data_IF_246742309417
#
_entry.id   IF_246742309417
#
_cell.length_a   1.000
_cell.length_b   1.000
_cell.length_c   1.000
_cell.angle_alpha   90.00
_cell.angle_beta   90.00
_cell.angle_gamma   90.00
#
_symmetry.space_group_name_H-M   'P 1'
#
loop_
_entity.id
_entity.type
_entity.pdbx_description
1 polymer ?
#
# COMPACT_ATOMS: atom_id res chain seq x y z
N UNK A 1 47.45 -18.72 32.20
CA UNK A 1 46.54 -19.10 31.50
C UNK A 1 45.30 -18.34 32.06
N UNK A 2 44.62 -18.16 33.02
CA UNK A 2 43.51 -18.17 33.44
C UNK A 2 42.64 -16.14 33.65
N UNK A 3 43.62 -15.07 33.25
CA UNK A 3 43.17 -14.42 33.99
C UNK A 3 42.88 -13.73 32.61
N UNK A 4 43.58 -13.87 31.65
CA UNK A 4 42.78 -13.38 30.15
C UNK A 4 42.00 -13.53 29.61
N UNK A 5 40.97 -15.10 29.86
CA UNK A 5 40.25 -15.62 29.55
C UNK A 5 39.45 -14.84 29.80
N UNK A 6 39.16 -14.23 31.58
CA UNK A 6 37.71 -13.95 32.23
C UNK A 6 37.67 -12.66 31.86
N UNK A 7 38.71 -11.50 31.12
CA UNK A 7 38.28 -10.40 30.54
C UNK A 7 37.86 -10.17 29.58
N UNK A 8 38.12 -11.32 28.67
CA UNK A 8 37.60 -11.23 27.32
C UNK A 8 36.09 -11.48 27.17
N UNK A 9 35.81 -12.49 28.34
CA UNK A 9 34.14 -12.84 27.99
C UNK A 9 33.45 -11.57 28.32
N UNK A 10 33.90 -10.91 29.68
CA UNK A 10 33.41 -9.41 30.22
C UNK A 10 33.48 -8.40 28.91
N UNK A 11 34.34 -8.48 28.44
CA UNK A 11 34.33 -7.46 27.14
C UNK A 11 33.12 -7.82 26.09
N UNK A 12 33.26 -9.05 25.75
CA UNK A 12 31.93 -9.62 24.76
C UNK A 12 30.56 -9.23 25.19
N UNK A 13 30.58 -9.66 26.09
CA UNK A 13 29.60 -9.24 27.03
C UNK A 13 28.62 -7.50 27.36
N UNK A 14 29.98 -6.69 26.88
CA UNK A 14 29.87 -5.59 26.61
C UNK A 14 29.51 -5.17 25.57
N UNK A 15 29.62 -5.72 24.28
CA UNK A 15 29.05 -5.41 22.68
C UNK A 15 27.62 -5.56 22.58
N UNK A 16 26.60 -6.08 23.10
CA UNK A 16 25.28 -5.64 22.94
C UNK A 16 24.97 -4.13 23.48
N UNK A 17 25.79 -3.59 24.64
CA UNK A 17 25.39 -2.31 24.72
C UNK A 17 26.23 -1.33 23.97
N UNK A 18 27.29 -1.56 23.54
CA UNK A 18 27.46 -0.84 22.40
C UNK A 18 27.17 -0.41 21.24
N UNK A 19 26.83 -1.77 20.81
CA UNK A 19 25.65 -2.04 19.48
C UNK A 19 24.30 -1.24 19.66
N UNK A 20 24.16 -0.03 20.68
CA UNK A 20 22.48 0.28 21.60
C UNK A 20 23.34 2.06 21.32
N UNK A 21 24.03 2.09 20.86
CA UNK A 21 24.90 3.51 20.52
C UNK A 21 24.15 3.84 19.50
N UNK A 22 22.86 4.19 19.23
CA UNK A 22 22.06 5.50 18.60
C UNK A 22 20.84 5.04 18.45
N UNK A 23 19.83 5.26 19.77
CA UNK A 23 18.25 5.10 19.10
C UNK A 23 17.59 6.15 17.94
N UNK A 24 18.14 6.76 17.06
CA UNK A 24 17.53 7.27 15.83
C UNK A 24 17.89 6.24 14.64
N UNK A 25 18.48 5.45 14.43
CA UNK A 25 18.72 5.13 13.10
C UNK A 25 18.00 3.54 13.00
N UNK A 26 17.86 2.56 14.18
CA UNK A 26 16.86 1.64 13.85
C UNK A 26 15.47 1.47 13.49
N UNK A 27 15.18 2.39 14.18
CA UNK A 27 13.65 2.43 14.02
C UNK A 27 12.94 3.30 13.04
N UNK A 28 13.84 3.83 11.69
CA UNK A 28 13.72 4.32 10.47
C UNK A 28 13.74 3.17 9.53
N UNK A 29 14.67 1.90 9.87
CA UNK A 29 14.09 0.83 9.35
C UNK A 29 13.08 0.16 9.47
N UNK A 30 12.73 0.01 10.78
CA UNK A 30 11.33 -0.83 11.31
C UNK A 30 10.05 0.11 10.93
N UNK A 31 10.56 1.35 10.87
CA UNK A 31 9.09 1.87 10.37
C UNK A 31 9.15 1.91 8.55
N UNK A 32 9.86 1.62 7.83
CA UNK A 32 9.87 1.34 6.46
C UNK A 32 9.14 -0.19 6.26
N UNK A 33 9.94 -0.99 6.70
CA UNK A 33 9.69 -2.27 6.84
C UNK A 33 8.08 -2.52 6.92
N UNK A 34 7.70 -1.78 7.67
CA UNK A 34 6.40 -2.00 8.47
C UNK A 34 5.43 -1.13 7.62
N UNK A 35 5.63 -0.18 6.99
CA UNK A 35 4.98 0.42 6.01
C UNK A 35 5.01 -0.41 4.89
N UNK A 36 6.17 -0.48 4.34
CA UNK A 36 5.89 -1.95 3.15
C UNK A 36 5.31 -3.12 3.38
N UNK A 37 5.53 -3.92 4.39
CA UNK A 37 4.85 -4.71 4.34
C UNK A 37 3.22 -5.04 4.55
N UNK A 38 2.76 -3.62 5.01
CA UNK A 38 1.26 -3.47 5.62
C UNK A 38 0.61 -3.92 4.11
N UNK A 39 0.69 -3.34 3.06
CA UNK A 39 0.25 -3.31 1.44
C UNK A 39 -0.15 -5.14 1.39
N UNK A 40 0.76 -5.46 2.05
CA UNK A 40 0.59 -7.54 1.25
C UNK A 40 -0.24 -7.84 2.57
N UNK A 41 -0.60 -7.18 3.57
CA UNK A 41 -1.47 -8.02 4.11
C UNK A 41 -2.86 -7.76 4.62
N UNK A 42 -3.21 -6.21 3.79
CA UNK A 42 -4.52 -6.40 3.57
C UNK A 42 -5.23 -6.43 2.49
N UNK A 43 -6.21 -7.26 2.16
CA UNK A 43 -6.71 -7.62 0.85
C UNK A 43 -7.46 -6.61 0.18
N UNK A 44 -7.89 -5.53 0.47
CA UNK A 44 -8.46 -4.19 0.13
C UNK A 44 -6.95 -3.46 -0.51
N UNK A 45 -6.24 -3.58 -0.05
CA UNK A 45 -4.80 -3.18 -0.70
C UNK A 45 -4.50 -3.39 -2.18
N UNK A 46 -3.89 -4.92 -1.76
CA UNK A 46 -3.80 -5.93 -2.80
C UNK A 46 -4.97 -5.91 -4.12
N UNK A 47 -6.37 -5.99 -3.82
CA UNK A 47 -7.06 -5.85 -4.49
C UNK A 47 -6.76 -4.54 -5.86
N UNK A 48 -7.17 -3.52 -4.82
CA UNK A 48 -6.71 -1.75 -4.97
C UNK A 48 -5.79 -1.82 -6.20
N UNK A 49 -4.55 -2.00 -5.68
CA UNK A 49 -3.71 -1.87 -6.52
C UNK A 49 -3.39 -2.85 -7.40
N UNK A 50 -3.47 -4.05 -7.55
CA UNK A 50 -3.46 -5.11 -8.61
C UNK A 50 -4.67 -4.71 -9.55
N UNK A 51 -6.21 -4.32 -9.59
CA UNK A 51 -7.17 -4.33 -9.89
C UNK A 51 -6.83 -2.99 -11.12
N UNK A 52 -5.67 -2.04 -10.24
CA UNK A 52 -5.90 -0.53 -11.28
C UNK A 52 -4.63 -0.95 -12.41
N UNK A 53 -3.65 -1.36 -11.84
CA UNK A 53 -2.74 -1.80 -12.97
C UNK A 53 -3.24 -3.07 -14.03
N UNK A 54 -4.12 -3.98 -13.79
CA UNK A 54 -5.08 -4.50 -14.66
C UNK A 54 -5.81 -3.54 -15.37
N UNK A 55 -6.41 -3.14 -14.82
CA UNK A 55 -7.07 -1.72 -15.32
C UNK A 55 -6.54 -1.11 -16.50
N UNK A 56 -5.53 -0.03 -16.07
CA UNK A 56 -4.58 0.66 -17.09
C UNK A 56 -3.23 -0.48 -18.04
N UNK A 57 -3.63 -1.50 -17.90
CA UNK A 57 -2.76 -2.82 -18.95
C UNK A 57 -3.15 -1.94 -20.10
N UNK A 58 -4.43 -1.96 -20.61
CA UNK A 58 -4.86 -1.50 -21.96
C UNK A 58 -5.18 0.02 -22.22
N UNK A 59 -4.68 0.56 -21.25
CA UNK A 59 -4.74 2.30 -21.60
C UNK A 59 -3.01 2.82 -22.21
N UNK A 60 -2.95 3.43 -22.91
CA UNK A 60 -1.73 3.81 -23.39
C UNK A 60 -0.71 3.86 -22.63
N UNK A 61 0.54 3.97 -23.04
CA UNK A 61 1.83 4.09 -21.54
C UNK A 61 2.10 5.30 -21.00
N UNK A 62 1.52 6.48 -21.41
CA UNK A 62 1.69 7.49 -20.67
C UNK A 62 0.66 7.40 -19.14
N UNK A 63 -0.67 6.57 -19.77
CA UNK A 63 -1.44 6.91 -18.74
C UNK A 63 -0.96 5.54 -17.64
N UNK A 64 -0.08 4.68 -17.94
CA UNK A 64 0.52 3.65 -16.97
C UNK A 64 1.19 4.13 -16.01
N UNK A 65 1.72 5.18 -16.55
CA UNK A 65 2.99 5.93 -15.35
C UNK A 65 1.73 6.96 -14.61
N UNK A 66 0.99 7.71 -15.29
CA UNK A 66 0.45 8.48 -14.81
C UNK A 66 -0.44 7.59 -13.65
N UNK A 67 -0.60 6.43 -13.93
CA UNK A 67 -1.63 5.51 -12.72
C UNK A 67 -0.40 5.46 -11.36
N UNK A 68 0.54 4.88 -11.80
CA UNK A 68 1.76 4.90 -10.53
C UNK A 68 1.49 6.57 -9.69
N UNK A 69 1.95 7.50 -10.48
CA UNK A 69 2.38 8.73 -10.10
C UNK A 69 0.81 9.20 -9.11
N UNK A 70 -0.15 9.52 -9.85
CA UNK A 70 -1.36 9.33 -9.04
C UNK A 70 -2.12 8.25 -7.69
N UNK A 71 -1.53 7.40 -8.04
CA UNK A 71 -1.99 6.46 -6.72
C UNK A 71 -0.58 6.78 -5.32
N UNK A 72 0.47 6.85 -6.12
CA UNK A 72 1.46 7.27 -5.09
C UNK A 72 0.92 8.82 -3.75
N UNK A 73 0.75 9.97 -5.06
CA UNK A 73 0.57 10.99 -4.68
C UNK A 73 -0.31 11.26 -3.66
N UNK A 74 -1.59 10.57 -4.44
CA UNK A 74 -3.32 10.87 -3.64
C UNK A 74 -3.24 9.68 -2.46
N UNK A 75 -2.25 8.46 -2.15
CA UNK A 75 -2.01 7.84 -0.92
C UNK A 75 -1.48 8.82 0.19
N UNK A 76 -0.12 9.28 -0.35
CA UNK A 76 0.47 10.09 -0.03
C UNK A 76 -0.05 11.59 1.17
N UNK A 77 -1.30 12.30 0.21
CA UNK A 77 -2.22 13.17 0.63
C UNK A 77 -3.38 12.86 1.21
N UNK A 78 -3.43 11.87 1.39
CA UNK A 78 -4.62 10.70 2.11
C UNK A 78 -3.93 10.67 3.53
N UNK A 79 -3.24 9.78 3.41
CA UNK A 79 -2.46 9.58 4.73
C UNK A 79 -1.78 10.82 5.75
N UNK A 80 -1.16 11.65 4.69
CA UNK A 80 -1.28 13.46 5.68
C UNK A 80 -2.62 13.95 6.04
N UNK A 81 -3.77 13.72 5.44
CA UNK A 81 -5.29 14.34 6.35
C UNK A 81 -5.59 13.39 7.44
N UNK A 82 -5.03 11.99 7.35
CA UNK A 82 -5.44 11.26 8.66
C UNK A 82 -4.70 11.36 9.55
N UNK A 83 -3.38 11.28 9.27
CA UNK A 83 -2.22 11.64 10.48
C UNK A 83 -3.00 12.92 11.11
N UNK A 84 -3.69 13.52 10.88
CA UNK A 84 -3.83 14.99 11.77
C UNK A 84 -5.09 15.16 11.70
N UNK A 85 -5.72 13.76 11.70
CA UNK A 85 -7.48 13.21 12.15
C UNK A 85 -8.25 14.29 11.31
N UNK A 86 -7.97 15.01 10.57
CA UNK A 86 -9.10 15.68 9.68
C UNK A 86 -10.28 15.33 9.20
N UNK A 87 -10.36 14.09 8.74
CA UNK A 87 -11.64 13.05 8.68
C UNK A 87 -11.74 11.98 9.41
N UNK A 88 -12.78 11.88 9.95
CA UNK A 88 -13.07 10.62 10.72
C UNK A 88 -12.89 9.43 9.58
N UNK A 89 -12.31 8.18 10.17
CA UNK A 89 -12.22 6.79 9.92
C UNK A 89 -13.30 6.25 8.99
N UNK A 90 -14.64 6.38 9.79
CA UNK A 90 -15.82 5.84 9.32
C UNK A 90 -15.88 6.28 7.73
N UNK A 91 -15.21 7.52 7.39
CA UNK A 91 -15.67 7.94 6.08
C UNK A 91 -14.29 7.93 5.24
N UNK A 92 -13.56 7.49 5.27
CA UNK A 92 -12.47 6.85 5.06
C UNK A 92 -12.83 5.27 4.82
N UNK A 93 -13.22 4.57 5.28
CA UNK A 93 -13.77 3.18 5.53
C UNK A 93 -15.03 3.35 4.33
N UNK A 94 -16.26 4.34 4.38
CA UNK A 94 -17.08 4.17 3.48
C UNK A 94 -16.19 4.36 1.73
N UNK A 95 -15.52 5.22 1.72
CA UNK A 95 -14.61 5.71 0.71
C UNK A 95 -14.02 4.80 -0.04
N UNK A 96 -13.38 4.12 0.73
CA UNK A 96 -12.62 2.81 0.48
C UNK A 96 -13.83 1.50 -0.62
N UNK A 97 -14.72 1.41 0.02
CA UNK A 97 -15.83 0.29 -0.04
C UNK A 97 -16.35 0.99 -1.49
N UNK A 98 -16.58 2.23 -1.66
CA UNK A 98 -17.65 2.98 -2.90
C UNK A 98 -16.25 2.90 -4.09
N UNK A 99 -15.80 3.31 -3.46
CA UNK A 99 -13.93 3.07 -4.23
C UNK A 99 -13.65 1.89 -5.15
N UNK A 100 -14.17 0.38 -4.70
CA UNK A 100 -13.65 -0.64 -5.14
C UNK A 100 -15.19 -1.37 -5.66
N UNK A 101 -16.39 -0.78 -5.19
CA UNK A 101 -17.46 -0.55 -6.19
C UNK A 101 -17.07 -0.55 -7.63
N UNK A 102 -16.58 0.94 -7.67
CA UNK A 102 -16.67 2.15 -8.85
C UNK A 102 -15.78 1.21 -9.72
N UNK A 103 -14.71 0.17 -8.91
CA UNK A 103 -13.41 -0.03 -9.46
C UNK A 103 -14.11 -1.55 -10.39
N UNK A 104 -14.87 -1.93 -9.36
CA UNK A 104 -15.36 -3.62 -10.31
C UNK A 104 -15.89 -3.04 -11.12
N UNK A 105 -17.70 -2.19 -10.94
CA UNK A 105 -17.90 -1.67 -12.53
C UNK A 105 -17.27 -1.80 -13.88
N UNK A 106 -16.19 -0.46 -13.86
CA UNK A 106 -15.12 -0.16 -14.60
C UNK A 106 -14.36 -1.59 -15.38
N UNK A 107 -14.06 -2.24 -14.84
CA UNK A 107 -13.41 -3.37 -14.54
C UNK A 107 -14.43 -4.40 -15.77
N UNK A 108 -15.75 -4.20 -15.71
CA UNK A 108 -16.91 -5.13 -15.98
C UNK A 108 -17.02 -4.12 -17.35
N UNK A 109 -17.47 -2.82 -17.14
CA UNK A 109 -17.88 -2.08 -18.29
C UNK A 109 -16.71 -2.06 -19.49
N UNK A 110 -15.40 -2.20 -19.06
CA UNK A 110 -14.32 -1.51 -19.91
C UNK A 110 -14.08 -0.43 -20.05
N UNK A 111 -15.12 0.70 -19.05
CA UNK A 111 -14.77 1.95 -18.97
C UNK A 111 -13.78 2.65 -18.25
N UNK A 112 -12.52 3.10 -18.94
CA UNK A 112 -11.53 3.75 -18.30
C UNK A 112 -11.64 5.04 -18.15
N UNK A 113 -13.01 5.88 -18.43
CA UNK A 113 -13.09 7.15 -18.04
C UNK A 113 -13.11 7.77 -16.46
N UNK A 114 -13.96 6.82 -15.82
CA UNK A 114 -14.32 7.34 -14.41
C UNK A 114 -13.72 6.71 -13.39
N UNK A 115 -12.54 5.71 -14.03
CA UNK A 115 -11.64 4.78 -13.09
C UNK A 115 -10.45 5.80 -12.64
N UNK A 116 -9.64 6.56 -13.48
CA UNK A 116 -8.71 7.61 -12.64
C UNK A 116 -9.17 8.50 -11.84
N UNK A 117 -10.18 8.66 -11.47
CA UNK A 117 -10.69 9.56 -9.70
C UNK A 117 -11.20 8.40 -9.30
N UNK A 118 -12.26 7.34 -9.40
CA UNK A 118 -11.93 6.51 -8.35
C UNK A 118 -11.01 5.67 -7.42
N UNK A 119 -9.63 5.37 -8.45
CA UNK A 119 -8.82 5.13 -7.70
C UNK A 119 -7.75 6.33 -7.06
N UNK A 120 -7.88 7.13 -7.45
CA UNK A 120 -7.45 8.29 -6.70
C UNK A 120 -7.85 9.02 -5.87
N UNK A 121 -9.11 8.87 -5.51
CA UNK A 121 -10.33 8.67 -4.27
C UNK A 121 -9.62 7.49 -3.66
N UNK A 122 -9.90 6.45 -3.97
CA UNK A 122 -9.29 4.89 -3.14
C UNK A 122 -7.89 5.00 -2.41
N UNK A 123 -6.99 5.24 -3.25
CA UNK A 123 -5.54 5.77 -2.72
C UNK A 123 -5.75 6.41 -1.85
N UNK A 124 -6.17 7.91 -2.08
CA UNK A 124 -6.55 8.68 -0.79
C UNK A 124 -7.53 8.46 0.36
N UNK A 125 -8.41 7.70 0.23
CA UNK A 125 -8.96 6.89 1.23
C UNK A 125 -8.41 6.16 2.35
N UNK A 126 -7.61 5.52 1.47
CA UNK A 126 -6.68 3.91 2.37
C UNK A 126 -5.82 5.33 3.00
N UNK A 127 -5.19 6.04 2.27
CA UNK A 127 -3.99 6.81 2.97
C UNK A 127 -4.71 7.53 4.06
N UNK A 128 -5.49 7.89 4.03
CA UNK A 128 -6.66 8.40 5.31
C UNK A 128 -6.74 7.42 6.62
N UNK A 129 -6.99 6.42 6.54
CA UNK A 129 -7.13 5.50 7.21
C UNK A 129 -5.71 4.82 7.60
N UNK A 130 -5.08 4.68 7.09
CA UNK A 130 -3.66 4.66 7.31
C UNK A 130 -2.74 5.71 8.27
N UNK A 131 -3.52 6.99 7.44
CA UNK A 131 -2.79 8.17 8.54
C UNK A 131 -3.22 8.10 9.99
N UNK A 132 -4.50 7.76 9.75
CA UNK A 132 -5.07 8.05 11.53
C UNK A 132 -4.43 6.64 12.30
N UNK A 133 -4.19 5.82 11.89
CA UNK A 133 -4.02 4.01 12.30
C UNK A 133 -2.10 4.50 12.51
N UNK A 134 -1.55 4.48 11.85
CA UNK A 134 0.07 4.42 11.45
C UNK A 134 0.56 5.70 12.49
N UNK A 135 -0.36 6.85 12.09
CA UNK A 135 0.96 8.27 12.16
C UNK A 135 1.23 8.72 13.84
N UNK A 136 0.73 7.99 14.58
CA UNK A 136 1.26 7.64 16.07
C UNK A 136 2.12 6.90 16.64
N UNK A 137 2.82 6.09 15.46
CA UNK A 137 4.01 5.58 16.10
C UNK A 137 5.13 5.86 15.77
N UNK A 138 5.18 7.31 15.63
CA UNK A 138 6.67 8.08 15.41
C UNK A 138 7.26 8.06 13.74
N UNK A 139 7.56 7.02 13.33
CA UNK A 139 8.27 6.80 11.61
C UNK A 139 7.39 7.04 10.99
N UNK A 140 6.86 8.51 10.67
CA UNK A 140 6.03 8.94 9.71
C UNK A 140 5.79 8.43 8.41
N UNK A 141 7.19 9.43 8.11
CA UNK A 141 7.98 9.32 6.67
C UNK A 141 8.63 8.19 6.16
N UNK A 142 9.23 7.24 7.15
CA UNK A 142 9.81 6.07 6.81
C UNK A 142 8.37 4.97 6.44
N UNK A 143 7.53 5.10 7.48
CA UNK A 143 6.23 4.46 7.07
C UNK A 143 5.44 4.35 5.81
N UNK A 144 5.32 5.72 5.16
CA UNK A 144 4.62 6.29 4.48
C UNK A 144 5.12 6.11 2.97
N UNK A 145 6.87 6.09 2.67
CA UNK A 145 7.65 5.67 1.88
C UNK A 145 7.53 4.18 1.20
N UNK A 146 7.76 3.45 2.77
CA UNK A 146 7.90 1.99 2.47
C UNK A 146 6.44 1.44 1.79
N UNK A 147 5.12 1.85 2.55
CA UNK A 147 3.89 2.10 2.24
C UNK A 147 3.23 2.43 0.18
N UNK A 148 4.10 3.57 0.22
CA UNK A 148 4.43 3.78 -1.36
C UNK A 148 4.72 3.01 -2.43
N UNK A 149 6.24 2.46 -1.83
CA UNK A 149 6.96 1.77 -2.54
C UNK A 149 6.17 0.41 -2.92
N UNK A 150 5.12 -0.18 -2.02
CA UNK A 150 4.87 -1.74 -2.00
C UNK A 150 3.48 -1.43 -3.10
N UNK A 151 2.67 -0.57 -2.24
CA UNK A 151 1.46 -0.30 -3.43
C UNK A 151 1.97 -0.07 -5.00
N UNK A 152 3.00 0.93 -5.37
CA UNK A 152 3.85 0.91 -6.55
C UNK A 152 4.06 -0.59 -7.30
N UNK A 153 4.71 -1.55 -6.45
CA UNK A 153 4.96 -2.53 -6.82
C UNK A 153 4.03 -3.39 -7.04
N UNK A 154 2.94 -3.58 -6.27
CA UNK A 154 1.72 -4.55 -6.65
C UNK A 154 1.10 -3.52 -7.39
N UNK A 155 0.99 -2.36 -7.95
CA UNK A 155 0.36 -1.83 -9.11
C UNK A 155 1.25 -2.44 -10.68
N UNK A 156 2.60 -2.68 -10.35
CA UNK A 156 3.23 -2.96 -11.61
C UNK A 156 3.17 -4.32 -11.90
N UNK A 157 3.05 -5.14 -10.50
CA UNK A 157 2.37 -6.31 -10.71
C UNK A 157 1.02 -6.43 -11.56
N UNK A 158 0.15 -5.53 -11.12
CA UNK A 158 -1.23 -5.50 -12.03
C UNK A 158 -1.31 -5.26 -13.47
N UNK A 159 -0.41 -4.63 -13.79
CA UNK A 159 -0.27 -4.22 -15.40
C UNK A 159 0.50 -5.37 -15.82
N UNK A 160 1.68 -6.31 -14.92
CA UNK A 160 1.97 -7.61 -15.65
C UNK A 160 0.83 -8.29 -15.72
N UNK A 161 0.03 -8.87 -14.56
CA UNK A 161 -1.05 -9.36 -14.45
C UNK A 161 -2.05 -9.22 -15.60
N UNK A 162 -2.65 -7.89 -15.89
CA UNK A 162 -3.15 -7.47 -16.82
C UNK A 162 -2.66 -7.83 -18.29
N UNK A 163 -1.40 -7.91 -18.53
CA UNK A 163 -0.79 -8.56 -19.76
C UNK A 163 -1.07 -9.58 -20.18
N UNK A 164 -0.82 -10.78 -18.66
CA UNK A 164 -1.27 -12.14 -19.13
C UNK A 164 -2.51 -12.34 -19.12
N UNK A 165 -3.62 -11.45 -18.91
CA UNK A 165 -4.92 -11.39 -18.75
C UNK A 165 -5.63 -11.62 -20.16
N UNK A 166 -5.03 -10.67 -20.51
CA UNK A 166 -5.52 -9.82 -21.89
C UNK A 166 -4.88 -10.64 -22.53
N UNK A 167 -3.75 -11.40 -22.50
CA UNK A 167 -3.15 -12.38 -23.76
C UNK A 167 -4.02 -14.17 -23.78
N UNK A 168 -4.15 -14.31 -22.45
CA UNK A 168 -4.35 -15.63 -22.16
C UNK A 168 -6.03 -16.19 -21.38
N UNK A 169 -6.66 -15.53 -20.96
CA UNK A 169 -7.19 -15.65 -20.53
C UNK A 169 -8.77 -14.64 -20.64
N UNK A 170 -9.98 -15.56 -21.27
CA UNK A 170 -11.04 -14.58 -22.10
C UNK A 170 -11.80 -14.05 -20.67
N UNK A 171 -12.31 -12.90 -20.75
CA UNK A 171 -12.59 -12.61 -19.84
C UNK A 171 -11.80 -12.10 -18.12
N UNK A 172 -10.81 -12.26 -18.24
CA UNK A 172 -9.85 -12.13 -17.46
C UNK A 172 -10.10 -10.62 -16.21
N UNK A 173 -10.30 -9.79 -17.04
CA UNK A 173 -10.84 -8.30 -15.98
C UNK A 173 -11.89 -8.63 -15.51
N UNK A 174 -12.95 -9.07 -16.13
CA UNK A 174 -14.35 -9.43 -15.29
C UNK A 174 -14.18 -10.18 -14.21
N UNK A 175 -12.92 -10.94 -13.97
CA UNK A 175 -12.88 -12.08 -12.91
C UNK A 175 -12.30 -10.99 -11.78
N UNK A 176 -10.71 -10.44 -12.02
CA UNK A 176 -10.37 -9.05 -10.95
C UNK A 176 -11.88 -8.34 -10.40
N UNK A 177 -12.38 -7.94 -11.47
CA UNK A 177 -13.77 -6.86 -10.89
C UNK A 177 -14.37 -7.54 -10.30
N UNK A 178 -14.90 -9.41 -10.48
CA UNK A 178 -15.24 -10.06 -9.26
C UNK A 178 -15.08 -9.80 -7.93
N UNK A 179 -13.47 -9.98 -7.89
CA UNK A 179 -12.86 -10.25 -6.94
C UNK A 179 -12.40 -8.67 -6.01
N UNK A 180 -12.79 -7.90 -6.35
CA UNK A 180 -12.79 -6.23 -6.20
C UNK A 180 -13.88 -5.87 -5.37
N UNK A 181 -15.37 -6.38 -6.31
CA UNK A 181 -16.75 -6.52 -5.76
C UNK A 181 -16.80 -7.14 -4.38
N UNK A 182 -16.44 -8.63 -4.38
CA UNK A 182 -16.22 -9.24 -3.31
C UNK A 182 -15.60 -8.65 -2.35
N UNK A 183 -14.20 -8.18 -2.06
CA UNK A 183 -13.66 -7.84 -1.18
C UNK A 183 -14.60 -6.47 -0.65
N UNK A 184 -15.34 -5.56 -1.75
CA UNK A 184 -16.11 -4.23 -1.58
C UNK A 184 -17.40 -4.78 -0.43
N UNK A 185 -17.68 -5.94 -0.44
CA UNK A 185 -18.53 -6.69 0.00
C UNK A 185 -18.00 -7.17 1.78
N UNK A 186 -17.17 -7.79 1.58
CA UNK A 186 -16.63 -7.73 3.10
C UNK A 186 -16.22 -7.03 4.14
N UNK A 187 -15.62 -5.61 3.38
CA UNK A 187 -15.98 -4.83 4.13
C UNK A 187 -16.54 -3.85 4.42
N UNK A 188 -17.72 -4.56 3.87
CA UNK A 188 -19.27 -3.82 5.03
C UNK A 188 -19.83 -4.49 6.29
N UNK A 189 -19.17 -5.69 6.32
CA UNK A 189 -19.47 -6.63 7.25
C UNK A 189 -18.49 -6.39 8.61
#
# INVERSE_FOLDING_TARGET
>A
MNFIKKWGIGLLALLPALAMAHPGHDHEHFGFIAGFIHPFTGLDHLIMALAFGVLLWSAAKQWKIAGVITLSVTLIIGFLIGAQDLVPVNVAEYGIIASLVVTAIALWTKSNRILPIAVAFLASFHGVAHGVELAHSGHVVALVMGMVSAMALIYCGGLALGAALTRYVPYGKKIVGACAAVVAVIGLS
#
